data_IF_115652333656
#
_entry.id   IF_115652333656
#
_cell.length_a   1.000
_cell.length_b   1.000
_cell.length_c   1.000
_cell.angle_alpha   90.00
_cell.angle_beta   90.00
_cell.angle_gamma   90.00
#
_symmetry.space_group_name_H-M   'P 1'
#
loop_
_entity.id
_entity.type
_entity.pdbx_description
1 polymer ?
#
# COMPACT_ATOMS: atom_id res chain seq x y z
N UNK A 1 -39.03 -0.35 -18.36
CA UNK A 1 -38.09 0.96 -18.85
C UNK A 1 -37.33 0.53 -20.38
N UNK A 2 -37.78 1.19 -21.00
CA UNK A 2 -36.62 1.42 -22.26
C UNK A 2 -35.15 1.34 -21.81
N UNK A 3 -34.04 1.08 -22.59
CA UNK A 3 -32.62 1.17 -22.23
C UNK A 3 -32.40 2.93 -22.10
N UNK A 4 -33.47 3.69 -22.54
CA UNK A 4 -33.38 5.68 -23.07
C UNK A 4 -33.64 6.32 -21.28
N UNK A 5 -34.02 5.28 -20.82
CA UNK A 5 -34.59 5.47 -18.90
C UNK A 5 -34.01 5.75 -18.33
N UNK A 6 -32.39 4.93 -18.35
CA UNK A 6 -31.43 4.92 -17.09
C UNK A 6 -30.48 6.16 -17.49
N UNK A 7 -30.65 6.57 -16.27
CA UNK A 7 -29.54 7.38 -15.81
C UNK A 7 -27.82 7.23 -16.14
N UNK A 8 -27.10 7.87 -16.73
CA UNK A 8 -25.75 7.56 -16.62
C UNK A 8 -24.92 7.46 -15.58
N UNK A 9 -24.51 6.18 -15.31
CA UNK A 9 -23.31 5.60 -14.15
C UNK A 9 -22.06 7.05 -13.88
N UNK A 10 -22.28 7.67 -13.08
CA UNK A 10 -21.25 8.60 -13.11
C UNK A 10 -19.90 8.00 -12.60
N UNK A 11 -19.80 6.82 -11.96
CA UNK A 11 -19.06 6.33 -11.20
C UNK A 11 -17.65 5.27 -12.35
N UNK A 12 -18.76 5.03 -13.78
CA UNK A 12 -18.10 4.97 -15.04
C UNK A 12 -17.18 5.26 -15.82
N UNK A 13 -17.39 6.83 -15.64
CA UNK A 13 -17.16 7.93 -16.66
C UNK A 13 -15.44 8.04 -16.61
N UNK A 14 -15.02 7.58 -17.71
CA UNK A 14 -12.99 7.61 -17.91
C UNK A 14 -12.98 9.15 -17.67
N UNK A 15 -12.58 9.81 -16.80
CA UNK A 15 -12.20 10.73 -16.36
C UNK A 15 -10.78 11.26 -16.92
N UNK A 16 -9.98 10.30 -17.92
CA UNK A 16 -8.72 10.62 -18.46
C UNK A 16 -9.22 11.87 -20.08
N UNK A 17 -10.35 10.95 -20.94
CA UNK A 17 -11.01 11.66 -21.71
C UNK A 17 -12.13 12.86 -21.44
N UNK A 18 -12.60 12.50 -20.70
CA UNK A 18 -13.93 13.49 -20.46
C UNK A 18 -13.58 15.26 -20.13
N UNK A 19 -13.73 16.14 -21.27
CA UNK A 19 -12.98 17.72 -21.00
C UNK A 19 -14.86 18.37 -21.05
N UNK A 20 -15.29 18.62 -19.89
CA UNK A 20 -16.43 19.52 -19.82
C UNK A 20 -16.55 21.01 -19.54
N UNK A 21 -15.14 21.23 -20.14
CA UNK A 21 -15.31 23.28 -20.11
C UNK A 21 -16.14 23.35 -21.32
N UNK A 22 -16.79 24.33 -21.66
CA UNK A 22 -18.40 24.86 -22.05
C UNK A 22 -17.55 25.67 -23.53
N UNK A 23 -16.88 26.53 -23.18
CA UNK A 23 -16.32 27.13 -24.76
C UNK A 23 -14.68 26.74 -24.66
N UNK A 24 -13.69 25.75 -24.30
CA UNK A 24 -12.48 25.55 -24.58
C UNK A 24 -11.93 26.36 -25.73
N UNK A 25 -10.62 27.04 -25.59
CA UNK A 25 -10.18 27.88 -26.88
C UNK A 25 -9.61 26.94 -27.35
N UNK A 26 -9.48 25.59 -26.67
CA UNK A 26 -8.59 24.72 -27.39
C UNK A 26 -9.13 23.07 -26.95
N UNK A 27 -9.91 22.87 -27.64
CA UNK A 27 -10.75 21.45 -27.38
C UNK A 27 -9.68 20.26 -27.04
N UNK A 28 -8.78 20.58 -28.17
CA UNK A 28 -7.72 19.36 -28.20
C UNK A 28 -6.26 19.00 -27.62
N UNK A 29 -6.24 20.23 -27.38
CA UNK A 29 -5.53 20.96 -26.20
C UNK A 29 -5.69 20.03 -24.81
N UNK A 30 -7.07 20.79 -24.43
CA UNK A 30 -7.42 19.94 -23.35
C UNK A 30 -7.56 18.73 -23.10
N UNK A 31 -8.10 17.79 -23.88
CA UNK A 31 -7.79 16.75 -24.30
C UNK A 31 -6.87 15.63 -24.28
N UNK A 32 -5.86 16.11 -24.94
CA UNK A 32 -4.37 16.27 -24.42
C UNK A 32 -3.94 16.26 -23.14
N UNK A 33 -4.10 17.51 -22.86
CA UNK A 33 -4.01 17.49 -21.13
C UNK A 33 -4.20 16.39 -20.16
N UNK A 34 -5.80 16.06 -20.49
CA UNK A 34 -6.09 15.06 -19.68
C UNK A 34 -5.92 13.83 -20.20
N UNK A 35 -5.41 12.93 -21.54
CA UNK A 35 -4.46 12.11 -21.11
C UNK A 35 -2.91 12.28 -20.64
N UNK A 36 -2.50 13.08 -20.04
CA UNK A 36 -1.56 12.94 -19.45
C UNK A 36 -1.44 13.04 -18.26
N UNK A 37 -2.47 13.04 -17.42
CA UNK A 37 -2.67 12.93 -15.65
C UNK A 37 -4.32 12.62 -15.52
N UNK A 38 -4.12 11.66 -14.52
CA UNK A 38 -5.55 11.23 -13.32
C UNK A 38 -6.02 12.66 -12.60
N UNK A 39 -5.20 13.42 -12.25
CA UNK A 39 -6.02 15.11 -11.67
C UNK A 39 -7.18 15.27 -12.75
N UNK A 40 -8.16 15.59 -11.95
CA UNK A 40 -9.36 16.57 -12.42
C UNK A 40 -9.24 17.28 -13.08
N UNK A 41 -8.47 17.81 -13.94
CA UNK A 41 -8.31 18.64 -15.10
C UNK A 41 -9.50 18.91 -16.39
N UNK A 42 -9.73 20.19 -16.75
CA UNK A 42 -10.22 20.18 -18.10
C UNK A 42 -11.91 20.09 -17.70
N UNK A 43 -12.33 20.34 -16.47
CA UNK A 43 -13.33 20.02 -15.65
C UNK A 43 -14.80 21.28 -16.18
N UNK A 44 -13.94 22.48 -16.39
CA UNK A 44 -15.11 23.58 -16.15
C UNK A 44 -15.99 24.03 -15.25
N UNK A 45 -16.69 24.60 -15.18
CA UNK A 45 -16.90 25.27 -13.74
C UNK A 45 -18.37 25.99 -14.44
N UNK A 46 -19.26 26.41 -12.86
CA UNK A 46 -20.67 27.21 -13.03
C UNK A 46 -20.35 28.53 -12.06
N UNK A 47 -19.86 29.71 -12.82
CA UNK A 47 -19.45 30.78 -12.15
C UNK A 47 -18.18 30.46 -11.26
N UNK A 48 -18.15 30.37 -10.12
CA UNK A 48 -17.28 30.29 -9.36
C UNK A 48 -16.86 28.40 -8.32
N UNK A 49 -17.98 27.83 -8.99
CA UNK A 49 -18.10 26.53 -8.61
C UNK A 49 -17.57 25.33 -9.58
N UNK A 50 -17.56 24.18 -8.71
CA UNK A 50 -17.48 23.24 -9.42
C UNK A 50 -18.89 23.04 -10.78
N UNK A 51 -19.19 22.39 -11.67
CA UNK A 51 -20.27 21.56 -12.43
C UNK A 51 -20.78 20.77 -11.76
N UNK A 52 -21.72 20.18 -11.93
CA UNK A 52 -23.17 19.46 -10.87
C UNK A 52 -22.69 18.02 -11.21
N UNK A 53 -22.15 18.11 -12.37
CA UNK A 53 -21.18 16.11 -12.83
C UNK A 53 -19.95 16.04 -12.42
N UNK A 54 -19.14 16.86 -12.09
CA UNK A 54 -17.90 16.87 -11.22
C UNK A 54 -17.57 16.49 -9.75
N UNK A 55 -19.27 17.46 -9.46
CA UNK A 55 -19.53 17.10 -7.75
C UNK A 55 -20.11 15.90 -7.43
N UNK A 56 -20.98 15.20 -8.28
CA UNK A 56 -21.67 14.26 -8.20
C UNK A 56 -20.32 13.31 -8.45
N UNK A 57 -19.60 13.17 -9.28
CA UNK A 57 -18.25 12.47 -9.88
C UNK A 57 -17.65 12.25 -8.53
N UNK A 58 -16.87 13.45 -7.78
CA UNK A 58 -16.42 13.52 -6.51
C UNK A 58 -17.08 12.74 -5.87
N UNK A 59 -17.95 13.28 -5.59
CA UNK A 59 -19.21 12.44 -4.35
C UNK A 59 -19.02 11.03 -4.26
N UNK A 60 -19.33 10.56 -5.76
CA UNK A 60 -19.23 8.81 -5.59
C UNK A 60 -17.73 8.44 -5.46
N UNK A 61 -16.87 8.94 -6.11
CA UNK A 61 -15.35 8.79 -5.70
C UNK A 61 -15.07 8.71 -4.04
N UNK A 62 -15.86 9.61 -3.51
CA UNK A 62 -15.14 9.59 -1.71
C UNK A 62 -16.09 8.89 -1.10
N UNK A 63 -17.06 8.27 -1.45
CA UNK A 63 -18.06 7.09 -0.98
C UNK A 63 -17.05 5.74 -0.66
N UNK A 64 -16.74 5.32 -2.17
CA UNK A 64 -15.74 4.44 -2.51
C UNK A 64 -14.29 4.47 -1.75
N UNK A 65 -13.89 5.98 -1.48
CA UNK A 65 -12.80 5.77 -0.88
C UNK A 65 -13.04 5.44 0.66
N UNK A 66 -14.33 6.12 0.88
CA UNK A 66 -14.84 5.48 2.78
C UNK A 66 -14.73 4.16 2.42
N UNK A 67 -15.34 3.49 1.51
CA UNK A 67 -16.00 1.96 2.06
C UNK A 67 -14.19 1.11 2.11
N UNK A 68 -13.37 1.69 1.23
CA UNK A 68 -11.71 1.05 1.48
C UNK A 68 -11.14 1.16 2.89
N UNK A 69 -11.68 2.43 3.03
CA UNK A 69 -11.19 2.29 4.62
C UNK A 69 -11.73 1.57 5.64
N UNK A 70 -12.72 0.86 5.93
CA UNK A 70 -13.19 -0.11 6.50
C UNK A 70 -13.39 -1.68 5.87
N UNK A 71 -12.86 -1.84 4.74
CA UNK A 71 -12.21 -2.90 4.35
C UNK A 71 -11.82 -3.78 4.79
N UNK A 72 -11.63 -4.91 4.55
CA UNK A 72 -11.10 -6.09 5.40
C UNK A 72 -10.12 -6.48 4.38
N UNK A 73 -8.52 -7.13 4.63
CA UNK A 73 -7.77 -7.97 3.80
C UNK A 73 -8.66 -9.15 3.14
N UNK A 74 -8.37 -9.44 2.07
CA UNK A 74 -9.26 -10.71 1.46
C UNK A 74 -8.00 -11.88 2.17
N UNK A 75 -8.29 -12.54 2.71
CA UNK A 75 -7.04 -13.57 3.91
C UNK A 75 -6.49 -14.96 2.75
N UNK A 76 -7.97 -14.94 1.83
CA UNK A 76 -7.90 -15.93 0.96
C UNK A 76 -6.30 -16.04 0.66
N UNK A 77 -6.16 -15.11 -0.44
CA UNK A 77 -4.83 -14.13 -1.24
C UNK A 77 -3.41 -14.65 -0.72
N UNK A 78 -3.48 -14.66 0.74
CA UNK A 78 -2.32 -15.18 1.67
C UNK A 78 -2.17 -16.46 2.09
N UNK A 79 -3.22 -17.22 1.95
CA UNK A 79 -2.95 -18.39 2.15
C UNK A 79 -1.73 -19.53 1.22
N UNK A 80 -1.80 -19.06 -0.02
CA UNK A 80 -1.22 -19.57 -0.87
C UNK A 80 0.47 -19.73 -0.52
N UNK A 81 0.97 -18.55 0.17
CA UNK A 81 1.78 -17.78 0.06
C UNK A 81 2.70 -18.03 1.92
N UNK A 82 1.74 -19.19 2.62
CA UNK A 82 1.97 -19.45 4.03
C UNK A 82 2.45 -18.20 4.83
N UNK A 83 1.49 -17.41 4.80
CA UNK A 83 1.76 -16.14 6.03
C UNK A 83 0.95 -16.59 7.12
N UNK A 84 2.50 -16.39 7.89
CA UNK A 84 1.99 -16.37 9.64
C UNK A 84 1.13 -15.08 9.92
N UNK A 85 0.16 -15.17 10.13
CA UNK A 85 -1.19 -14.29 10.77
C UNK A 85 -1.29 -14.54 12.19
N UNK A 86 -0.69 -12.70 12.07
CA UNK A 86 -0.52 -12.45 14.03
C UNK A 86 -1.62 -11.23 13.73
N UNK A 87 -2.06 -10.50 15.14
CA UNK A 87 -2.82 -9.40 14.96
C UNK A 87 -1.96 -8.14 16.25
N UNK A 88 -2.32 -7.28 15.95
CA UNK A 88 -2.03 -6.34 16.86
C UNK A 88 -2.54 -6.05 18.14
N UNK A 89 -2.46 -4.90 19.29
CA UNK A 89 -3.20 -4.83 20.61
C UNK A 89 -4.15 -4.42 20.09
N UNK A 90 -4.54 -4.37 18.83
CA UNK A 90 -6.54 -3.48 18.38
C UNK A 90 -7.38 -5.02 18.32
N UNK A 91 -8.45 -4.62 18.65
CA UNK A 91 -9.37 -5.62 18.63
C UNK A 91 -10.56 -5.32 17.30
N UNK A 92 -10.72 -3.91 17.48
CA UNK A 92 -11.53 -4.09 15.73
C UNK A 92 -11.04 -2.89 15.47
N UNK A 93 -11.74 -2.24 13.76
CA UNK A 93 -11.16 -1.23 12.75
C UNK A 93 -11.38 0.68 13.58
N UNK A 94 -12.66 0.53 14.66
CA UNK A 94 -12.91 1.41 15.06
C UNK A 94 -11.78 2.02 15.98
N UNK A 95 -11.48 1.11 16.20
CA UNK A 95 -10.10 1.30 18.04
C UNK A 95 -8.58 1.38 17.03
N UNK A 96 -8.75 0.32 15.57
CA UNK A 96 -7.50 0.43 14.87
C UNK A 96 -7.08 1.77 14.15
N UNK A 97 -8.18 2.73 13.79
CA UNK A 97 -8.22 4.36 13.45
C UNK A 97 -7.94 5.12 14.60
N UNK A 98 -8.44 5.38 15.45
CA UNK A 98 -8.23 5.88 16.69
C UNK A 98 -6.99 6.19 17.33
N UNK A 99 -6.44 4.75 17.41
CA UNK A 99 -5.65 4.53 18.46
C UNK A 99 -4.20 3.73 18.02
N UNK A 100 -3.41 4.23 16.82
CA UNK A 100 -2.18 3.84 16.79
C UNK A 100 -1.18 3.41 17.07
N UNK A 101 -1.03 3.79 18.75
CA UNK A 101 -0.27 3.25 19.92
C UNK A 101 -0.44 1.70 19.31
N UNK A 102 -1.92 1.15 19.61
CA UNK A 102 -1.89 0.30 19.92
C UNK A 102 -1.28 -0.83 18.82
N UNK A 103 -1.72 0.09 17.54
CA UNK A 103 -1.53 -0.60 16.11
C UNK A 103 0.26 -1.13 15.82
N UNK A 104 0.61 -0.34 16.98
CA UNK A 104 2.35 -0.06 16.39
C UNK A 104 2.65 -1.70 17.25
N UNK A 105 1.89 -2.41 18.42
CA UNK A 105 2.13 -3.12 19.39
C UNK A 105 2.15 -4.64 19.61
N UNK A 106 2.70 -5.51 20.42
CA UNK A 106 1.75 -6.86 19.98
C UNK A 106 1.90 -7.53 21.49
N UNK A 107 0.76 -7.84 22.26
CA UNK A 107 0.88 -9.08 23.33
C UNK A 107 2.20 -9.24 23.27
N UNK A 108 2.68 -10.20 24.41
CA UNK A 108 3.82 -11.02 24.58
C UNK A 108 3.83 -12.33 24.11
N UNK A 109 2.52 -13.36 24.57
CA UNK A 109 2.46 -14.65 23.59
C UNK A 109 2.33 -14.10 22.12
N UNK A 110 1.91 -13.19 21.87
CA UNK A 110 2.29 -12.77 20.18
C UNK A 110 3.23 -12.84 19.60
N UNK A 111 4.43 -11.92 20.32
CA UNK A 111 5.64 -12.06 19.98
C UNK A 111 6.24 -13.37 20.40
N UNK A 112 5.99 -14.31 21.65
CA UNK A 112 6.62 -15.65 21.48
C UNK A 112 6.08 -16.62 20.42
N UNK A 113 4.81 -16.61 20.26
CA UNK A 113 4.63 -17.21 18.97
C UNK A 113 5.04 -16.86 17.73
N UNK A 114 5.53 -15.14 17.52
CA UNK A 114 5.95 -14.92 15.92
C UNK A 114 7.63 -15.96 16.43
N UNK A 115 8.59 -15.86 17.54
CA UNK A 115 9.50 -16.62 17.92
C UNK A 115 9.64 -18.15 17.86
N UNK A 116 8.38 -18.79 18.25
CA UNK A 116 8.49 -20.13 18.03
C UNK A 116 8.23 -20.50 16.51
N UNK A 117 7.51 -19.57 15.97
CA UNK A 117 6.52 -20.19 14.40
C UNK A 117 7.49 -19.89 13.32
N UNK A 118 8.40 -18.77 13.23
CA UNK A 118 9.02 -17.84 12.49
C UNK A 118 10.36 -18.70 12.45
N UNK A 119 11.44 -18.21 10.83
CA UNK A 119 12.98 -18.89 11.21
C UNK A 119 13.24 -17.49 11.93
N UNK A 120 14.35 -17.95 12.83
CA UNK A 120 15.47 -16.67 13.36
C UNK A 120 16.13 -16.41 13.20
N UNK A 121 16.83 -14.94 13.03
CA UNK A 121 17.87 -14.93 11.85
C UNK A 121 17.75 -14.69 10.44
N UNK A 122 16.57 -14.16 9.72
CA UNK A 122 16.53 -14.14 8.14
C UNK A 122 17.55 -13.27 8.03
N UNK A 123 18.20 -13.02 6.97
CA UNK A 123 18.61 -12.27 6.09
C UNK A 123 17.27 -11.19 5.78
N UNK A 124 16.61 -11.80 5.04
CA UNK A 124 15.11 -11.05 4.78
C UNK A 124 14.36 -11.39 5.28
N UNK A 125 13.44 -10.33 6.08
CA UNK A 125 11.48 -10.52 6.61
C UNK A 125 10.87 -9.83 6.22
N UNK A 126 9.89 -10.53 5.23
CA UNK A 126 8.40 -9.68 4.38
C UNK A 126 7.28 -9.75 5.49
N UNK A 127 7.05 -8.59 6.01
CA UNK A 127 5.76 -8.12 6.66
C UNK A 127 4.80 -7.83 5.66
N UNK A 128 3.57 -8.53 5.71
CA UNK A 128 2.60 -7.25 4.95
C UNK A 128 1.72 -7.04 6.46
N UNK A 129 0.70 -5.85 6.27
CA UNK A 129 -0.54 -5.34 7.31
C UNK A 129 -0.97 -4.85 6.12
N UNK A 130 -2.61 -5.03 6.44
CA UNK A 130 -3.56 -4.18 6.00
C UNK A 130 -3.49 -2.71 6.03
N UNK A 131 -2.40 -1.93 6.84
CA UNK A 131 -2.99 -0.19 6.67
C UNK A 131 -4.17 0.20 6.92
N UNK A 132 -4.22 0.67 6.25
CA UNK A 132 -5.25 1.86 6.00
C UNK A 132 -6.58 1.66 4.65
N UNK A 133 -6.00 0.74 3.76
CA UNK A 133 -6.45 -0.04 3.12
C UNK A 133 -6.14 -0.80 2.69
N UNK A 134 -7.16 -1.95 2.85
CA UNK A 134 -7.21 -3.40 2.17
C UNK A 134 -7.06 -3.74 0.94
N UNK A 135 -8.22 -2.95 0.13
CA UNK A 135 -7.68 -3.04 -1.26
C UNK A 135 -6.16 -3.03 -2.21
N UNK A 136 -5.12 -2.26 -1.40
CA UNK A 136 -4.29 -1.85 -1.63
C UNK A 136 -3.35 -3.45 -1.40
N UNK A 137 -3.78 -4.27 -0.61
CA UNK A 137 -3.02 -5.61 -0.36
C UNK A 137 -3.84 -6.70 -1.02
N UNK A 138 -5.20 -6.29 -1.30
CA UNK A 138 -5.64 -7.35 -1.75
C UNK A 138 -5.33 -7.05 -3.64
N UNK A 139 -5.08 -6.23 -4.03
CA UNK A 139 -4.81 -6.07 -5.79
C UNK A 139 -3.24 -5.97 -6.10
N UNK A 140 -2.19 -6.08 -4.99
CA UNK A 140 -1.45 -6.25 -5.23
C UNK A 140 -0.11 -7.51 -5.00
N UNK A 141 -0.96 -8.41 -3.82
CA UNK A 141 -0.06 -8.93 -3.20
C UNK A 141 0.22 -9.97 -3.88
N UNK A 142 -1.01 -10.52 -4.84
CA UNK A 142 -0.40 -11.42 -5.71
C UNK A 142 0.71 -11.92 -6.72
N UNK A 143 0.85 -10.49 -7.09
CA UNK A 143 1.70 -10.37 -7.85
C UNK A 143 3.38 -9.83 -7.77
N UNK A 144 3.23 -8.69 -6.57
CA UNK A 144 4.76 -8.20 -5.89
C UNK A 144 5.32 -9.40 -5.33
N UNK A 145 4.44 -10.79 -4.40
CA UNK A 145 5.36 -11.47 -3.45
C UNK A 145 5.55 -12.58 -4.09
N UNK A 146 5.47 -12.90 -5.14
CA UNK A 146 6.55 -14.50 -5.68
C UNK A 146 7.54 -13.62 -6.30
N UNK A 147 7.52 -12.46 -6.35
CA UNK A 147 8.45 -11.70 -7.86
C UNK A 147 9.25 -11.38 -6.32
N UNK A 148 9.20 -10.82 -5.35
CA UNK A 148 9.99 -10.58 -4.31
C UNK A 148 10.60 -11.80 -3.94
N UNK A 149 9.90 -13.33 -3.55
CA UNK A 149 10.19 -14.20 -3.03
C UNK A 149 11.22 -14.85 -3.58
N UNK A 150 11.14 -14.97 -5.04
CA UNK A 150 11.87 -15.64 -6.17
C UNK A 150 13.27 -14.71 -6.25
N UNK A 151 12.78 -13.37 -6.26
CA UNK A 151 13.98 -12.68 -6.28
C UNK A 151 15.46 -12.53 -4.92
N UNK A 152 15.00 -12.37 -4.03
CA UNK A 152 15.76 -12.95 -2.84
C UNK A 152 16.53 -14.35 -2.94
N UNK A 153 15.66 -15.26 -3.28
CA UNK A 153 16.13 -16.56 -3.32
C UNK A 153 17.09 -17.10 -4.09
N UNK A 154 16.95 -15.88 -5.62
CA UNK A 154 18.56 -16.22 -6.43
C UNK A 154 19.07 -15.49 -5.79
N UNK A 155 19.20 -14.61 -5.23
CA UNK A 155 20.71 -13.75 -4.97
C UNK A 155 21.33 -14.73 -3.19
N UNK A 156 20.52 -15.72 -3.21
CA UNK A 156 20.94 -16.47 -2.04
C UNK A 156 20.97 -16.17 -0.64
N UNK A 157 19.58 -15.14 -0.47
CA UNK A 157 19.33 -14.94 1.16
C UNK A 157 18.36 -16.10 1.90
N UNK A 158 18.96 -15.94 2.94
CA UNK A 158 17.86 -16.30 3.74
C UNK A 158 16.65 -15.62 3.98
N UNK A 159 15.28 -15.93 3.13
CA UNK A 159 14.43 -15.29 3.51
C UNK A 159 13.48 -16.10 4.67
N UNK A 160 13.26 -15.40 5.45
CA UNK A 160 12.37 -15.29 6.95
C UNK A 160 10.75 -15.86 6.56
N UNK A 161 10.15 -16.59 7.28
CA UNK A 161 8.42 -16.91 7.32
C UNK A 161 8.04 -15.51 6.82
N UNK A 162 7.19 -15.91 6.40
CA UNK A 162 6.18 -14.51 5.87
C UNK A 162 5.36 -14.05 7.04
N UNK A 163 4.86 -12.66 7.17
CA UNK A 163 3.93 -12.49 8.43
C UNK A 163 2.98 -11.65 7.62
N UNK A 164 1.71 -12.08 8.02
CA UNK A 164 0.71 -11.44 8.15
C UNK A 164 -0.01 -10.42 9.43
N UNK A 165 0.11 -9.20 9.35
CA UNK A 165 0.32 -8.38 10.40
C UNK A 165 -1.70 -7.52 10.49
N UNK A 166 -2.61 -8.37 11.33
CA UNK A 166 -3.75 -7.37 11.10
C UNK A 166 -3.85 -6.61 11.94
N UNK A 167 -4.53 -5.61 11.69
CA UNK A 167 -4.61 -4.00 12.55
C UNK A 167 -3.26 -3.32 12.97
N UNK A 168 -2.27 -3.40 11.49
CA UNK A 168 -0.55 -3.67 11.67
C UNK A 168 -0.53 -1.95 11.36
N UNK A 169 0.46 -1.15 11.96
CA UNK A 169 1.38 0.32 11.72
C UNK A 169 2.76 -0.12 11.16
N UNK A 170 3.18 0.39 10.53
CA UNK A 170 4.78 0.75 9.80
C UNK A 170 5.66 0.01 11.01
N UNK A 171 5.25 1.05 12.06
CA UNK A 171 6.52 0.54 13.24
C UNK A 171 5.84 -1.10 14.18
N UNK A 172 5.55 -1.99 13.40
CA UNK A 172 5.15 -3.60 13.88
C UNK A 172 6.45 -4.37 13.10
N UNK A 173 6.96 -3.55 12.14
CA UNK A 173 8.27 -4.19 11.38
C UNK A 173 9.42 -3.97 12.68
N UNK A 174 9.28 -3.19 13.35
CA UNK A 174 10.56 -2.81 14.33
C UNK A 174 10.61 -3.97 15.26
N UNK A 175 9.23 -4.44 15.92
CA UNK A 175 9.12 -5.09 16.89
C UNK A 175 9.45 -6.89 16.10
N UNK A 176 8.91 -7.09 15.20
CA UNK A 176 9.27 -8.30 14.02
C UNK A 176 10.74 -8.81 13.88
N UNK A 177 11.37 -7.46 13.14
CA UNK A 177 13.00 -7.35 13.09
C UNK A 177 13.58 -7.71 14.65
N UNK A 178 13.46 -7.04 15.43
CA UNK A 178 14.07 -6.91 17.10
C UNK A 178 14.25 -8.38 17.57
N UNK A 179 12.45 -9.50 17.04
CA UNK A 179 11.75 -10.63 17.51
C UNK A 179 12.40 -11.95 17.18
N UNK A 180 12.82 -11.67 15.73
CA UNK A 180 13.98 -12.47 15.05
C UNK A 180 14.99 -12.20 14.59
N UNK A 181 15.26 -11.31 15.11
CA UNK A 181 17.23 -10.45 14.40
C UNK A 181 17.21 -10.60 13.63
N UNK A 182 15.95 -10.04 12.31
CA UNK A 182 16.28 -10.00 11.04
C UNK A 182 17.21 -8.64 10.23
N UNK A 183 17.91 -9.31 9.16
CA UNK A 183 19.11 -7.95 8.76
C UNK A 183 18.24 -6.92 8.12
N UNK A 184 17.51 -7.12 6.78
CA UNK A 184 16.44 -6.10 6.48
C UNK A 184 15.44 -6.66 6.59
N UNK A 185 14.29 -5.98 7.23
CA UNK A 185 12.94 -6.17 7.16
C UNK A 185 12.08 -5.43 6.29
N UNK A 186 11.39 -6.08 5.46
CA UNK A 186 10.30 -4.92 4.48
C UNK A 186 9.24 -5.28 4.89
N UNK A 187 8.06 -3.80 5.14
CA UNK A 187 6.61 -3.97 5.15
C UNK A 187 5.89 -3.67 4.47
N UNK A 188 4.98 -4.56 3.87
CA UNK A 188 4.24 -4.39 2.63
C UNK A 188 2.82 -3.96 3.47
N UNK A 189 2.64 -2.44 3.52
CA UNK A 189 1.19 -1.98 3.61
C UNK A 189 -0.04 -0.99 2.90
N UNK A 190 -0.65 -1.29 3.11
CA UNK A 190 -1.76 -0.25 2.42
C UNK A 190 -1.74 1.04 3.21
N UNK A 191 -1.66 1.79 1.99
CA UNK A 191 -1.62 3.38 2.45
C UNK A 191 -3.26 4.17 2.44
N UNK A 192 -3.01 5.53 2.99
CA UNK A 192 -4.03 5.93 3.40
C UNK A 192 -5.26 5.74 1.93
N UNK A 193 -6.29 5.69 1.58
CA UNK A 193 -7.11 5.48 0.94
C UNK A 193 -6.98 7.09 0.13
N UNK A 194 -6.41 6.79 -1.10
CA UNK A 194 -6.52 8.39 -2.12
C UNK A 194 -8.64 8.38 -2.59
N UNK A 195 -8.62 9.74 -2.93
CA UNK A 195 -9.93 9.95 -3.83
C UNK A 195 -10.15 8.93 -5.36
N UNK A 196 -8.75 8.92 -5.73
CA UNK A 196 -8.41 8.50 -7.31
C UNK A 196 -8.31 6.70 -7.33
N UNK A 197 -8.24 6.26 -6.14
CA UNK A 197 -7.91 4.74 -5.91
C UNK A 197 -7.27 4.48 -4.18
N UNK A 198 -7.93 3.43 -3.95
CA UNK A 198 -7.48 3.04 -2.70
C UNK A 198 -6.54 1.79 -2.50
N UNK A 199 -6.08 1.15 -4.12
CA UNK A 199 -5.19 0.52 -4.80
C UNK A 199 -3.49 0.55 -3.93
N UNK A 200 -3.35 2.35 -3.67
CA UNK A 200 -1.58 2.51 -3.26
C UNK A 200 -1.47 1.59 -2.63
N UNK A 201 -0.54 0.74 -2.20
CA UNK A 201 0.70 -0.14 -1.12
C UNK A 201 1.79 0.84 -1.45
N UNK A 202 2.73 0.56 -0.20
CA UNK A 202 3.80 1.52 0.37
C UNK A 202 4.25 0.47 0.64
N UNK A 203 5.75 -0.03 0.44
CA UNK A 203 6.78 -0.72 1.39
C UNK A 203 7.48 -0.02 1.63
N UNK A 204 7.77 -0.15 3.43
CA UNK A 204 8.95 0.22 4.40
C UNK A 204 9.85 -0.65 4.62
N UNK A 205 11.08 -0.10 4.51
CA UNK A 205 12.50 -1.48 4.89
C UNK A 205 13.26 -0.78 5.74
N UNK A 206 13.88 -1.57 6.19
CA UNK A 206 14.86 -1.13 7.06
C UNK A 206 16.25 -2.29 7.42
N UNK A 207 17.38 -1.95 7.61
CA UNK A 207 18.26 -2.48 7.99
C UNK A 207 18.59 -2.60 9.60
N UNK A 208 18.38 -3.94 10.06
CA UNK A 208 18.54 -3.82 11.70
C UNK A 208 17.19 -3.15 12.15
N UNK A 209 16.10 -3.51 11.65
CA UNK A 209 14.98 -2.20 12.17
C UNK A 209 14.50 -2.76 13.90
N UNK A 210 14.59 -1.38 14.22
CA UNK A 210 14.61 -1.51 15.80
C UNK A 210 13.60 -0.35 15.92
N UNK A 211 13.07 -0.49 17.44
CA UNK A 211 12.41 0.24 18.40
C UNK A 211 12.86 1.45 18.68
N UNK A 212 14.31 1.49 18.91
CA UNK A 212 14.89 2.58 19.42
C UNK A 212 16.27 3.09 18.62
N UNK A 213 15.39 2.99 16.87
CA UNK A 213 15.81 4.20 16.02
C UNK A 213 15.12 4.70 15.39
N UNK A 214 15.47 5.97 15.00
CA UNK A 214 14.05 6.78 14.79
C UNK A 214 13.44 6.70 13.49
N UNK A 215 12.18 7.04 13.00
CA UNK A 215 11.30 6.67 11.96
C UNK A 215 12.48 6.95 10.30
N UNK A 216 13.38 7.95 10.18
CA UNK A 216 14.29 8.11 9.39
C UNK A 216 15.35 6.97 8.90
N UNK A 217 14.90 5.93 9.74
CA UNK A 217 15.78 4.89 9.55
C UNK A 217 15.45 4.07 8.12
N UNK A 218 14.28 3.96 7.69
CA UNK A 218 13.26 3.59 6.91
C UNK A 218 13.68 4.20 5.49
N UNK A 219 14.18 3.06 4.58
CA UNK A 219 13.46 3.78 3.18
C UNK A 219 12.34 3.08 2.93
N UNK A 220 11.63 4.07 1.83
CA UNK A 220 10.11 3.78 1.73
C UNK A 220 10.19 3.95 0.10
N UNK A 221 9.48 2.86 -0.84
CA UNK A 221 9.06 3.00 -1.97
C UNK A 221 7.13 3.01 -1.59
N UNK A 222 6.74 4.04 -2.35
CA UNK A 222 5.37 4.25 -2.20
C UNK A 222 4.89 4.23 -3.48
N UNK A 223 2.99 4.16 -3.70
CA UNK A 223 2.67 3.99 -4.63
C UNK A 223 3.07 3.24 -5.59
N UNK A 224 2.93 2.24 -5.57
CA UNK A 224 2.80 0.28 -5.79
C UNK A 224 1.15 0.10 -6.25
N UNK A 225 1.05 0.45 -7.34
CA UNK A 225 -0.67 0.14 -8.05
C UNK A 225 -0.34 0.07 -9.67
N UNK A 226 -0.96 -0.32 -10.35
CA UNK A 226 -1.09 -0.40 -11.60
C UNK A 226 -1.20 0.93 -12.11
N UNK A 227 -1.36 2.14 -11.96
CA UNK A 227 -1.38 3.40 -12.11
C UNK A 227 -0.29 4.33 -11.34
N UNK A 228 0.66 3.48 -10.95
CA UNK A 228 1.55 3.74 -10.37
C UNK A 228 3.24 3.50 -10.76
N UNK A 229 3.76 2.53 -9.54
CA UNK A 229 5.07 1.73 -9.85
C UNK A 229 3.72 0.37 -10.21
N UNK A 230 4.09 -0.46 -11.26
CA UNK A 230 3.31 -1.70 -11.11
C UNK A 230 4.24 -2.92 -10.35
N UNK A 231 3.00 -3.75 -9.68
CA UNK A 231 3.45 -4.35 -8.44
C UNK A 231 4.75 -5.56 -8.96
N UNK A 232 4.85 -5.98 -9.94
CA UNK A 232 5.74 -6.62 -10.70
C UNK A 232 7.49 -6.07 -10.67
N UNK A 233 7.12 -4.93 -11.15
CA UNK A 233 7.79 -4.24 -11.70
C UNK A 233 8.61 -3.46 -10.00
N UNK A 234 8.00 -3.10 -8.85
CA UNK A 234 7.98 -2.96 -8.13
C UNK A 234 8.62 -3.54 -7.04
N UNK A 235 8.51 -4.99 -6.88
CA UNK A 235 9.26 -5.74 -6.39
C UNK A 235 10.64 -6.66 -6.80
N UNK A 236 10.67 -6.22 -8.07
CA UNK A 236 12.25 -6.05 -8.87
C UNK A 236 13.29 -5.23 -8.05
N UNK A 237 12.67 -4.20 -8.15
CA UNK A 237 12.80 -2.58 -7.70
C UNK A 237 13.34 -2.68 -6.20
N UNK A 238 12.45 -3.85 -5.22
CA UNK A 238 12.84 -3.70 -4.07
C UNK A 238 13.58 -4.74 -3.48
N UNK A 239 13.72 -6.11 -4.71
CA UNK A 239 14.93 -7.02 -4.28
C UNK A 239 16.50 -5.92 -5.00
N UNK A 240 16.78 -5.23 -5.77
CA UNK A 240 17.74 -4.46 -6.16
C UNK A 240 18.16 -3.65 -4.55
N UNK A 241 16.97 -2.52 -4.56
CA UNK A 241 17.44 -1.72 -2.93
C UNK A 241 17.73 -2.78 -1.63
N UNK A 242 17.17 -3.96 -1.54
CA UNK A 242 17.38 -4.76 -0.28
C UNK A 242 18.72 -5.36 -0.04
N UNK A 243 19.21 -5.72 -1.80
CA UNK A 243 20.67 -5.98 -1.73
C UNK A 243 22.02 -4.42 -1.44
N UNK A 244 21.55 -3.72 -1.91
CA UNK A 244 22.28 -2.42 -1.69
C UNK A 244 22.34 -2.07 0.16
N UNK A 245 21.34 -2.03 0.97
CA UNK A 245 20.70 -2.39 2.12
C UNK A 245 21.22 -2.83 2.97
N UNK A 246 21.82 -4.04 2.35
CA UNK A 246 22.64 -5.54 2.96
C UNK A 246 24.04 -5.18 2.60
N UNK A 247 24.66 -4.48 1.77
CA UNK A 247 25.57 -4.32 1.20
C UNK A 247 26.66 -2.71 1.50
N UNK A 248 25.73 -2.28 2.00
CA UNK A 248 25.88 -0.60 3.05
C UNK A 248 25.73 -0.95 4.47
N UNK A 249 24.95 -1.66 4.46
CA UNK A 249 24.55 -1.59 6.41
C UNK A 249 23.68 -0.80 7.10
N UNK A 250 22.66 -0.11 5.98
CA UNK A 250 22.31 1.23 6.34
C UNK A 250 21.04 0.92 5.62
N UNK A 251 19.92 1.92 5.72
CA UNK A 251 19.12 2.70 5.37
C UNK A 251 18.28 3.68 5.75
N UNK A 252 17.25 4.38 4.94
CA UNK A 252 16.69 5.59 5.11
C UNK A 252 17.59 6.86 5.10
N UNK A 253 17.61 7.66 5.45
CA UNK A 253 18.12 9.26 5.44
C UNK A 253 19.67 8.84 5.38
N UNK A 254 20.42 7.76 6.08
CA UNK A 254 21.93 7.21 6.39
C UNK A 254 22.33 6.56 4.74
N UNK A 255 21.37 6.04 4.22
CA UNK A 255 21.64 5.42 2.86
C UNK A 255 22.15 6.27 1.94
N UNK A 256 22.73 6.12 1.05
CA UNK A 256 23.10 7.25 0.02
C UNK A 256 23.10 6.68 -1.24
N UNK A 257 22.23 6.63 -2.11
CA UNK A 257 21.79 5.96 -3.34
C UNK A 257 22.43 6.67 -4.34
#
# INVERSE_FOLDING_TARGET
MTSEDLLPDISRLDLTSRVTVDQPLDLEYCSRLKSKTLARICVGRAGYRYKTETWLRFRADHAVAMDAVWSEVDESLLEPFGFFKVQTLIHNKDEYLTRPDLGRRFAPEVLQRIQSHCLPGPDVQIVVADGLSSPAINENIEDIYPMMLEGFQAKGYRVGTPIFVKFGRVATMDRISEALNAKVTLLLVGERPGLATGESMGCYMAYESSTTKPESQRTVVSNIHKLGTPPVEAGAHLVSLVEILMREKKSGVDLKL
#
